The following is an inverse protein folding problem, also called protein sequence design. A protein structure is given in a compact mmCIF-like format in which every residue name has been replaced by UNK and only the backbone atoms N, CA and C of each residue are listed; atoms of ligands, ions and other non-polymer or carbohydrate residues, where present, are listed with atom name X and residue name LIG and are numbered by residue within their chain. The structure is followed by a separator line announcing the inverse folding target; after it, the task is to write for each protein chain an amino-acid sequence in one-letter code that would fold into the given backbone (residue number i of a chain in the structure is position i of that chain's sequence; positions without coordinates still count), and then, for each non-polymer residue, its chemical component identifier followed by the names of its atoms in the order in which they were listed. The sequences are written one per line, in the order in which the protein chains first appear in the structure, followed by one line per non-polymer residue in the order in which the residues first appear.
data_IF_313575074345
#
_entry.id   IF_313575074345
#
_cell.length_a   1.000
_cell.length_b   1.000
_cell.length_c   1.000
_cell.angle_alpha   90.00
_cell.angle_beta   90.00
_cell.angle_gamma   90.00
#
_symmetry.space_group_name_H-M   'P 1'
#
loop_
_entity.id
_entity.type
_entity.pdbx_description
1 polymer ?
#
# COMPACT_ATOMS: atom_id res chain seq x y z
N UNK A 1 -18.08 -14.71 -1.93
CA UNK A 1 -17.08 -13.86 -1.48
C UNK A 1 -16.84 -12.57 -2.45
N UNK A 2 -16.66 -11.18 -2.12
CA UNK A 2 -16.72 -10.24 -3.02
C UNK A 2 -14.98 -10.18 -3.20
N UNK A 3 -14.32 -10.04 -4.53
CA UNK A 3 -13.02 -10.27 -4.71
C UNK A 3 -12.84 -8.99 -5.61
N UNK A 4 -13.67 -8.10 -6.00
CA UNK A 4 -13.08 -6.48 -6.22
C UNK A 4 -12.60 -6.61 -7.42
N UNK A 5 -12.68 -7.42 -8.49
CA UNK A 5 -12.81 -7.57 -9.65
C UNK A 5 -13.34 -6.59 -10.37
N UNK A 6 -14.12 -6.58 -10.53
CA UNK A 6 -14.89 -5.25 -11.28
C UNK A 6 -14.71 -3.94 -11.18
N UNK A 7 -14.52 -3.80 -10.02
CA UNK A 7 -14.25 -2.44 -8.96
C UNK A 7 -12.76 -2.04 -10.23
N UNK A 8 -11.67 -3.17 -9.45
CA UNK A 8 -10.15 -2.67 -10.09
C UNK A 8 -10.43 -2.76 -11.32
N UNK A 9 -11.14 -3.24 -12.47
CA UNK A 9 -11.25 -3.28 -13.96
C UNK A 9 -11.33 -1.72 -14.23
N UNK A 10 -12.59 -1.41 -13.38
CA UNK A 10 -12.96 0.08 -13.12
C UNK A 10 -12.02 1.10 -13.32
N UNK A 11 -11.00 0.96 -12.09
CA UNK A 11 -10.17 1.85 -11.61
C UNK A 11 -9.16 1.38 -12.83
N UNK A 12 -8.94 0.61 -13.36
CA UNK A 12 -8.01 0.71 -14.83
C UNK A 12 -7.82 1.24 -16.05
N UNK A 13 -9.67 1.03 -16.07
CA UNK A 13 -9.57 2.18 -17.58
C UNK A 13 -10.05 3.55 -16.56
N UNK A 14 -10.23 4.18 -15.56
CA UNK A 14 -10.35 5.24 -15.14
C UNK A 14 -8.93 5.51 -15.12
N UNK A 15 -7.79 5.09 -15.75
CA UNK A 15 -6.51 5.62 -15.31
C UNK A 15 -6.14 5.72 -14.08
N UNK A 16 -6.35 5.17 -12.85
CA UNK A 16 -5.82 5.74 -11.44
C UNK A 16 -4.35 4.99 -11.66
N UNK A 17 -3.30 6.10 -10.76
CA UNK A 17 -1.77 6.20 -11.14
C UNK A 17 -1.18 5.27 -9.36
N UNK A 18 -2.12 5.16 -8.73
CA UNK A 18 -2.13 4.43 -7.55
C UNK A 18 -2.89 4.36 -6.51
N UNK A 19 -3.42 3.24 -5.68
CA UNK A 19 -4.30 3.16 -4.49
C UNK A 19 -3.82 3.28 -3.16
N UNK A 20 -4.34 3.00 -2.18
CA UNK A 20 -3.37 2.72 -0.93
C UNK A 20 -4.49 1.54 -0.53
N UNK A 21 -3.90 0.96 0.56
CA UNK A 21 -4.47 0.23 1.53
C UNK A 21 -5.20 0.49 2.50
N UNK A 22 -6.46 0.32 2.16
CA UNK A 22 -7.35 0.00 3.30
C UNK A 22 -7.39 -1.00 4.60
N UNK A 23 -8.23 -0.62 5.44
CA UNK A 23 -8.45 -1.79 5.87
C UNK A 23 -9.37 -2.90 5.73
N UNK A 24 -10.03 -2.69 4.67
CA UNK A 24 -10.89 -3.33 3.90
C UNK A 24 -10.34 -4.70 3.09
N UNK A 25 -8.91 -3.84 2.54
CA UNK A 25 -8.08 -5.40 1.75
C UNK A 25 -7.85 -6.45 2.32
N UNK A 26 -7.70 -6.29 4.10
CA UNK A 26 -7.47 -7.45 4.58
C UNK A 26 -8.77 -7.75 5.64
N UNK A 27 -9.87 -7.58 5.09
CA UNK A 27 -10.93 -8.55 5.21
C UNK A 27 -10.96 -9.97 4.58
N UNK A 28 -10.06 -10.17 4.19
CA UNK A 28 -10.04 -11.65 2.97
C UNK A 28 -8.33 -12.13 3.63
N UNK A 29 -8.39 -13.19 3.02
CA UNK A 29 -6.36 -13.55 3.10
C UNK A 29 -5.89 -12.72 2.34
N UNK A 30 -4.42 -12.88 2.42
CA UNK A 30 -3.70 -11.88 1.62
C UNK A 30 -3.56 -12.65 -0.35
N UNK A 31 -3.85 -13.72 -0.11
CA UNK A 31 -3.91 -14.31 -1.41
C UNK A 31 -4.97 -13.29 -2.27
N UNK A 32 -5.72 -13.08 -2.13
CA UNK A 32 -7.13 -12.03 -2.54
C UNK A 32 -6.74 -10.84 -2.44
N UNK A 33 -5.75 -10.47 -1.73
CA UNK A 33 -4.40 -8.89 -2.32
C UNK A 33 -3.73 -9.04 -3.26
N UNK A 34 -3.30 -10.91 -3.14
CA UNK A 34 -2.17 -10.80 -4.20
C UNK A 34 -2.76 -11.12 -5.90
N UNK A 35 -3.92 -11.31 -5.68
CA UNK A 35 -4.55 -11.50 -6.95
C UNK A 35 -5.12 -10.16 -7.42
N UNK A 36 -5.93 -9.43 -6.35
CA UNK A 36 -5.95 -7.60 -6.75
C UNK A 36 -4.89 -7.44 -7.06
N UNK A 37 -3.40 -7.30 -7.16
CA UNK A 37 -2.64 -6.69 -7.53
C UNK A 37 -2.32 -7.24 -8.54
N UNK A 38 -2.83 -8.36 -9.13
CA UNK A 38 -2.04 -8.69 -10.36
C UNK A 38 -3.38 -8.19 -11.48
N UNK A 39 -4.15 -8.21 -10.74
CA UNK A 39 -5.62 -7.26 -11.96
C UNK A 39 -5.21 -5.90 -12.04
N UNK A 40 -4.43 -4.91 -11.04
CA UNK A 40 -4.32 -3.81 -10.94
C UNK A 40 -3.28 -3.25 -12.33
N UNK A 41 -3.38 -2.16 -13.01
CA UNK A 41 -2.48 -1.60 -13.72
C UNK A 41 -1.46 -0.41 -13.21
N UNK A 42 -2.08 -0.18 -11.65
CA UNK A 42 -1.40 0.65 -10.60
C UNK A 42 -1.07 -0.19 -9.38
N UNK A 43 -0.01 0.29 -8.97
CA UNK A 43 0.48 0.06 -7.20
C UNK A 43 -0.73 0.13 -6.21
N UNK A 44 -0.66 -0.77 -5.30
CA UNK A 44 -1.33 -0.25 -3.84
C UNK A 44 -0.24 -0.23 -3.38
N UNK A 45 0.16 0.91 -2.08
CA UNK A 45 0.88 1.66 -1.36
C UNK A 45 0.47 1.28 0.25
N UNK A 46 1.32 1.53 0.83
CA UNK A 46 1.83 1.40 2.39
C UNK A 46 2.87 1.04 2.69
N UNK A 47 3.13 2.04 3.78
CA UNK A 47 4.66 2.19 4.30
C UNK A 47 4.34 1.26 5.58
N UNK A 48 3.49 1.39 5.96
CA UNK A 48 3.65 0.88 7.58
C UNK A 48 3.00 -0.52 7.31
N UNK A 49 2.77 -1.09 6.58
CA UNK A 49 2.27 -2.93 6.68
C UNK A 49 3.24 -3.51 6.29
N UNK A 50 3.87 -4.28 7.56
CA UNK A 50 4.93 -4.66 6.81
C UNK A 50 4.89 -6.68 7.01
N UNK A 51 5.83 -7.37 6.14
CA UNK A 51 5.41 -8.42 6.36
C UNK A 51 6.58 -9.65 7.25
N UNK A 52 5.82 -9.77 7.94
CA UNK A 52 6.48 -10.41 9.77
C UNK A 52 7.65 -11.63 9.00
N UNK A 53 8.04 -11.92 7.67
CA UNK A 53 8.48 -12.98 6.89
C UNK A 53 9.95 -12.18 6.50
N UNK A 54 9.88 -11.18 5.81
CA UNK A 54 10.88 -10.59 5.39
C UNK A 54 11.56 -9.11 5.90
N UNK A 55 10.65 -8.65 6.91
CA UNK A 55 10.65 -6.85 7.31
C UNK A 55 10.70 -6.27 6.38
N UNK A 56 10.38 -6.26 5.42
CA UNK A 56 9.41 -5.06 4.40
C UNK A 56 8.68 -4.80 4.10
N UNK A 57 8.42 -3.88 3.88
CA UNK A 57 6.81 -3.37 3.75
C UNK A 57 6.09 -4.25 2.73
N UNK A 58 4.99 -4.58 2.79
CA UNK A 58 4.35 -5.92 1.92
C UNK A 58 3.80 -5.08 0.81
N UNK A 59 3.61 -3.86 0.68
CA UNK A 59 3.57 -3.92 -0.81
C UNK A 59 4.70 -2.04 -0.72
N UNK A 60 4.67 -1.18 -1.79
CA UNK A 60 5.20 -0.07 -2.10
C UNK A 60 5.07 0.76 -0.91
N UNK A 61 5.80 1.54 -0.65
CA UNK A 61 5.66 2.59 0.74
C UNK A 61 5.37 3.71 -0.33
N UNK A 62 5.46 4.03 -1.11
CA UNK A 62 5.25 5.31 -2.17
C UNK A 62 5.57 4.90 -3.24
N UNK A 63 5.17 5.89 -4.30
CA UNK A 63 5.66 5.85 -5.82
C UNK A 63 5.88 7.64 -5.94
N UNK A 64 6.71 7.94 -7.15
CA UNK A 64 6.83 9.64 -7.52
C UNK A 64 6.04 9.40 -8.67
N UNK A 65 5.52 10.50 -9.07
CA UNK A 65 4.37 10.83 -10.26
C UNK A 65 5.55 11.99 -10.72
N UNK A 66 5.92 11.72 -12.33
CA UNK A 66 6.45 13.47 -13.24
C UNK A 66 5.17 14.11 -13.71
N UNK A 67 5.07 15.15 -13.48
CA UNK A 67 3.69 15.92 -14.01
C UNK A 67 4.10 17.22 -14.65
N UNK A 68 4.48 17.32 -16.14
CA UNK A 68 5.47 18.39 -16.33
C UNK A 68 6.04 19.53 -15.74
N UNK A 69 7.16 18.18 -15.40
CA UNK A 69 8.24 18.60 -14.39
C UNK A 69 8.33 18.52 -13.10
N UNK A 70 7.05 18.29 -12.34
CA UNK A 70 6.88 18.43 -11.15
C UNK A 70 6.89 17.13 -10.72
N UNK A 71 7.95 16.86 -9.69
CA UNK A 71 7.79 15.21 -9.10
C UNK A 71 7.05 15.46 -7.94
N UNK A 72 6.02 14.29 -7.72
CA UNK A 72 4.85 14.29 -6.79
C UNK A 72 5.20 13.16 -6.14
N UNK A 73 5.31 12.96 -4.93
CA UNK A 73 5.57 11.78 -4.22
C UNK A 73 4.01 11.40 -3.68
N UNK A 74 3.54 10.13 -3.48
CA UNK A 74 2.66 9.86 -3.40
C UNK A 74 3.03 8.60 -2.03
N UNK A 75 2.67 9.19 -0.95
CA UNK A 75 2.66 7.88 -0.01
C UNK A 75 1.57 6.90 0.90
N UNK A 76 1.78 5.91 0.74
CA UNK A 76 0.31 5.15 1.26
C UNK A 76 0.67 4.83 3.17
N UNK A 77 -0.35 4.97 3.85
CA UNK A 77 -0.30 4.48 5.03
C UNK A 77 -1.88 4.09 5.60
N UNK A 78 -1.94 2.76 5.94
CA UNK A 78 -3.09 1.88 6.66
C UNK A 78 -3.26 2.45 8.21
N UNK A 79 -4.10 2.56 8.54
CA UNK A 79 -4.76 2.76 10.18
C UNK A 79 -4.56 1.13 10.87
N UNK A 80 -3.20 1.39 12.00
CA UNK A 80 -3.08 0.49 12.79
C UNK A 80 -4.11 -0.35 13.40
N UNK A 81 -5.75 0.45 13.75
CA UNK A 81 -6.05 -0.17 14.07
C UNK A 81 -7.52 -1.10 13.07
N UNK A 82 -6.51 -2.17 12.05
CA UNK A 82 -6.76 -2.62 11.18
C UNK A 82 -6.52 -4.60 11.95
N UNK A 83 -5.16 -3.98 12.72
CA UNK A 83 -4.74 -5.21 14.00
C UNK A 83 -5.71 -5.48 14.66
N UNK A 84 -6.35 -4.52 15.01
CA UNK A 84 -7.01 -4.54 15.81
C UNK A 84 -8.69 -5.05 15.41
N UNK A 85 -9.70 -4.58 14.39
CA UNK A 85 -10.48 -4.82 14.07
C UNK A 85 -10.70 -5.84 12.68
N UNK A 86 -9.45 -6.40 12.30
CA UNK A 86 -9.38 -7.23 11.07
C UNK A 86 -9.59 -8.72 11.78
N UNK A 87 -9.85 -9.60 10.79
CA UNK A 87 -9.42 -10.79 11.22
C UNK A 87 -8.00 -11.55 11.49
N UNK A 88 -7.75 -11.80 12.69
CA UNK A 88 -6.49 -12.84 12.89
C UNK A 88 -5.66 -13.41 12.01
N UNK A 89 -6.34 -14.55 11.73
CA UNK A 89 -6.37 -15.81 10.42
C UNK A 89 -6.05 -14.72 9.49
N UNK A 90 -6.23 -13.75 8.92
CA UNK A 90 -5.98 -13.11 7.55
C UNK A 90 -4.77 -11.79 7.93
N UNK A 91 -4.73 -11.03 8.95
CA UNK A 91 -3.95 -10.55 9.16
C UNK A 91 -2.84 -10.81 10.09
N UNK A 92 -2.43 -12.44 10.06
CA UNK A 92 -1.32 -13.48 11.16
C UNK A 92 0.07 -12.88 10.77
N UNK A 93 0.22 -12.63 9.14
CA UNK A 93 1.62 -12.56 8.47
C UNK A 93 1.77 -11.26 8.45
N UNK A 94 1.34 -10.26 8.72
CA UNK A 94 1.69 -8.82 8.24
C UNK A 94 1.77 -7.70 10.03
N UNK A 95 2.45 -6.70 10.18
CA UNK A 95 2.40 -5.89 10.81
C UNK A 95 1.78 -4.67 10.78
N UNK A 96 1.05 -4.05 11.37
CA UNK A 96 1.12 -2.93 11.12
C UNK A 96 1.78 -1.87 12.43
N UNK A 97 2.88 -1.01 11.83
CA UNK A 97 3.54 0.01 12.19
C UNK A 97 2.70 0.96 12.48
N UNK A 98 3.06 1.95 13.09
CA UNK A 98 2.75 3.40 13.83
C UNK A 98 2.68 3.58 12.15
N UNK A 99 1.55 4.58 12.03
CA UNK A 99 1.41 5.08 10.58
C UNK A 99 2.38 6.62 10.55
N UNK A 100 3.05 7.23 11.45
CA UNK A 100 3.36 8.74 12.02
C UNK A 100 4.44 8.23 11.43
N UNK A 101 5.19 7.26 12.30
CA UNK A 101 7.03 7.10 12.55
C UNK A 101 7.62 6.62 10.82
N UNK A 102 6.27 5.77 10.92
CA UNK A 102 6.30 4.81 9.47
C UNK A 102 6.69 6.40 8.18
N UNK A 103 5.57 7.10 8.13
CA UNK A 103 5.67 8.48 7.29
C UNK A 103 6.87 9.14 7.86
N UNK A 104 7.55 9.26 8.70
CA UNK A 104 8.84 10.80 8.91
C UNK A 104 9.77 9.62 8.43
N UNK A 105 10.09 7.94 8.77
CA UNK A 105 11.09 7.55 7.90
C UNK A 105 11.07 7.18 6.34
N UNK A 106 9.88 7.24 6.16
CA UNK A 106 9.68 7.35 4.63
C UNK A 106 10.11 8.51 3.56
N UNK A 107 9.51 9.79 4.58
CA UNK A 107 9.47 10.63 3.96
C UNK A 107 11.41 11.19 3.76
N UNK A 108 12.39 10.82 4.85
CA UNK A 108 13.50 11.04 5.55
C UNK A 108 14.14 9.94 4.33
N UNK A 109 13.94 9.00 3.92
CA UNK A 109 14.48 8.28 2.81
C UNK A 109 14.21 9.00 1.44
N UNK A 110 12.84 9.65 0.98
CA UNK A 110 12.29 9.81 -0.08
C UNK A 110 13.43 11.01 -0.52
N UNK A 111 13.40 12.12 0.96
CA UNK A 111 14.39 13.37 0.48
C UNK A 111 15.91 13.18 0.52
N UNK A 112 16.34 11.65 1.29
CA UNK A 112 17.68 11.75 0.90
C UNK A 112 18.11 11.02 -0.18
N UNK A 113 17.05 10.30 -1.09
CA UNK A 113 17.29 9.91 -2.32
C UNK A 113 16.95 10.63 -3.63
N UNK A 114 16.43 11.62 -3.29
CA UNK A 114 15.73 12.93 -4.23
C UNK A 114 17.06 13.98 -4.09
N UNK A 115 17.95 13.89 -3.17
CA UNK A 115 19.03 15.07 -3.27
C UNK A 115 20.52 13.95 -3.33
N UNK A 116 20.55 13.32 -3.81
CA UNK A 116 21.48 12.40 -4.41
C UNK A 116 21.42 12.32 -5.54
N UNK A 117 20.19 12.62 -6.33
CA UNK A 117 20.15 12.76 -7.81
C UNK A 117 20.46 14.02 -8.51
#
# INVERSE_FOLDING_TARGET
MQNAEPDIQAMNAMGYEATVLGNHEFDNPLQMLAMQESWANFPFLSANVINKKTDQPLVKPYIVLDKQGLKIAVVGLTTEDTAKLGNPEYTGNVVFRDPMESAKETLKALNEKENRM
#
